data_IF_747323679786
#
_entry.id   IF_747323679786
#
_cell.length_a   1.000
_cell.length_b   1.000
_cell.length_c   1.000
_cell.angle_alpha   90.00
_cell.angle_beta   90.00
_cell.angle_gamma   90.00
#
_symmetry.space_group_name_H-M   'P 1'
#
loop_
_entity.id
_entity.type
_entity.pdbx_description
1 polymer ?
#
# COMPACT_ATOMS: atom_id res chain seq x y z
N UNK A 1 -6.18 -9.96 -93.08
CA UNK A 1 -5.43 -8.77 -92.02
C UNK A 1 -5.45 -9.47 -90.87
N UNK A 2 -4.44 -9.68 -90.30
CA UNK A 2 -2.90 -8.90 -90.09
C UNK A 2 -2.06 -10.70 -89.33
N UNK A 3 -0.74 -10.86 -89.66
CA UNK A 3 0.63 -11.29 -89.00
C UNK A 3 0.71 -11.08 -87.92
N UNK A 4 1.66 -12.31 -87.45
CA UNK A 4 2.25 -12.44 -86.44
C UNK A 4 2.59 -11.96 -84.95
N UNK A 5 3.02 -12.63 -83.95
CA UNK A 5 3.87 -13.11 -83.68
C UNK A 5 4.12 -13.82 -82.15
N UNK A 6 4.53 -15.20 -81.82
CA UNK A 6 5.24 -15.28 -81.49
C UNK A 6 5.51 -15.46 -79.64
N UNK A 7 5.79 -16.64 -79.03
CA UNK A 7 6.59 -16.75 -77.96
C UNK A 7 5.44 -17.26 -76.57
N UNK A 8 5.57 -17.93 -75.95
CA UNK A 8 6.38 -18.99 -75.32
C UNK A 8 6.42 -18.77 -73.76
N UNK A 9 6.79 -20.38 -73.37
CA UNK A 9 6.96 -20.33 -71.93
C UNK A 9 5.99 -20.13 -70.70
N UNK A 10 5.66 -21.19 -69.87
CA UNK A 10 5.84 -22.00 -69.27
C UNK A 10 6.11 -21.33 -67.87
N UNK A 11 6.02 -22.39 -66.22
CA UNK A 11 6.47 -22.05 -64.98
C UNK A 11 5.40 -21.18 -64.23
N UNK A 12 4.26 -21.67 -63.72
CA UNK A 12 4.44 -22.62 -62.63
C UNK A 12 4.59 -21.60 -61.06
N UNK A 13 3.97 -22.09 -60.02
CA UNK A 13 4.64 -22.19 -58.01
C UNK A 13 3.19 -20.65 -57.91
N UNK A 14 2.28 -20.76 -56.76
CA UNK A 14 2.08 -22.00 -55.71
C UNK A 14 2.22 -20.58 -54.67
N UNK A 15 1.25 -21.20 -53.65
CA UNK A 15 1.51 -21.01 -52.22
C UNK A 15 0.07 -21.13 -51.39
N UNK A 16 0.07 -21.83 -50.78
CA UNK A 16 -1.17 -23.01 -49.73
C UNK A 16 -1.52 -21.63 -49.20
N UNK A 17 -2.93 -21.60 -48.52
CA UNK A 17 -3.62 -21.50 -47.82
C UNK A 17 -3.35 -21.54 -46.32
N UNK A 18 -2.76 -20.96 -45.33
CA UNK A 18 -2.50 -21.78 -44.07
C UNK A 18 -3.42 -21.00 -43.47
N UNK A 19 -4.42 -21.81 -42.59
CA UNK A 19 -5.54 -21.22 -41.40
C UNK A 19 -4.38 -20.53 -40.50
N UNK A 20 -5.48 -19.23 -39.74
CA UNK A 20 -5.00 -18.51 -38.92
C UNK A 20 -4.35 -19.38 -37.42
N UNK A 21 -3.54 -18.86 -37.06
CA UNK A 21 -2.75 -19.70 -35.79
C UNK A 21 -3.74 -18.96 -34.31
N UNK A 22 -4.58 -19.71 -33.59
CA UNK A 22 -5.10 -18.88 -32.37
C UNK A 22 -3.81 -19.39 -31.34
N UNK A 23 -3.21 -18.81 -30.96
CA UNK A 23 -2.17 -18.38 -29.65
C UNK A 23 -2.76 -18.43 -28.62
N UNK A 24 -2.83 -19.68 -28.07
CA UNK A 24 -3.27 -19.78 -26.50
C UNK A 24 -1.75 -19.42 -25.87
N UNK A 25 -2.29 -17.89 -25.23
CA UNK A 25 -1.11 -17.83 -24.46
C UNK A 25 -1.68 -18.19 -22.87
N UNK A 26 -1.01 -19.21 -22.89
CA UNK A 26 -0.84 -19.89 -21.34
C UNK A 26 0.35 -19.02 -20.91
N UNK A 27 -0.71 -18.15 -19.91
CA UNK A 27 0.25 -17.32 -18.66
C UNK A 27 1.00 -18.19 -18.23
N UNK A 28 2.39 -18.45 -18.20
CA UNK A 28 2.86 -19.39 -16.81
C UNK A 28 3.01 -17.86 -15.74
N UNK A 29 1.69 -18.56 -14.59
CA UNK A 29 1.37 -17.50 -13.90
C UNK A 29 2.57 -18.65 -13.01
N UNK A 30 4.14 -17.76 -12.51
CA UNK A 30 5.18 -17.90 -12.22
C UNK A 30 4.45 -17.14 -10.48
N UNK A 31 4.24 -18.54 -9.78
CA UNK A 31 3.88 -18.62 -8.79
C UNK A 31 5.10 -18.39 -7.54
N UNK A 32 5.97 -17.23 -7.65
CA UNK A 32 6.76 -16.83 -6.79
C UNK A 32 6.33 -17.35 -5.52
N UNK A 33 6.31 -18.40 -5.17
CA UNK A 33 6.07 -19.26 -3.83
C UNK A 33 7.28 -18.77 -2.51
N UNK A 34 7.37 -17.45 -2.80
CA UNK A 34 7.82 -16.64 -1.96
C UNK A 34 8.08 -17.21 -0.18
N UNK A 35 9.19 -18.45 -0.26
CA UNK A 35 9.87 -18.84 1.46
C UNK A 35 9.34 -17.57 2.29
N UNK A 36 7.82 -17.95 3.09
CA UNK A 36 7.83 -17.10 4.58
C UNK A 36 9.34 -17.05 5.26
N UNK A 37 9.59 -16.14 5.12
CA UNK A 37 10.58 -15.69 6.44
C UNK A 37 10.22 -15.38 7.21
N UNK A 38 10.06 -16.69 8.94
CA UNK A 38 9.39 -16.36 10.12
C UNK A 38 9.93 -14.64 11.09
N UNK A 39 10.00 -13.57 10.28
CA UNK A 39 9.48 -12.13 11.02
C UNK A 39 8.66 -11.45 10.68
N UNK A 40 7.56 -12.11 9.87
CA UNK A 40 6.57 -11.38 9.23
C UNK A 40 5.45 -11.45 9.48
N UNK A 41 5.23 -12.42 11.15
CA UNK A 41 4.05 -12.87 11.70
C UNK A 41 3.48 -11.47 12.71
N UNK A 42 4.37 -10.20 13.15
CA UNK A 42 4.12 -9.22 13.83
C UNK A 42 3.65 -8.51 13.00
N UNK A 43 3.72 -8.43 11.54
CA UNK A 43 3.25 -6.80 10.76
C UNK A 43 1.75 -7.11 10.31
N UNK A 44 0.75 -6.08 10.82
CA UNK A 44 -0.70 -6.47 9.92
C UNK A 44 0.03 -6.01 8.48
N UNK A 45 0.86 -4.94 7.89
CA UNK A 45 1.25 -4.44 6.33
C UNK A 45 2.69 -3.67 6.48
N UNK A 46 3.17 -4.40 5.21
CA UNK A 46 4.54 -4.04 5.40
C UNK A 46 4.76 -3.85 3.87
N UNK A 47 4.89 -2.21 3.51
CA UNK A 47 5.44 -1.83 2.39
C UNK A 47 6.55 -1.70 2.18
N UNK A 48 7.56 -2.02 0.95
CA UNK A 48 8.63 -1.71 0.96
C UNK A 48 8.57 -0.75 -0.34
N UNK A 49 9.01 0.26 0.09
CA UNK A 49 9.13 1.65 -0.98
C UNK A 49 10.98 1.62 -1.27
N UNK A 50 11.63 2.57 -2.32
CA UNK A 50 12.71 2.48 -2.55
C UNK A 50 13.47 3.24 -1.83
N UNK A 51 12.79 4.28 -1.12
CA UNK A 51 13.30 5.42 0.02
C UNK A 51 13.03 4.56 1.12
N UNK A 52 12.14 3.77 1.54
CA UNK A 52 11.94 3.50 3.08
C UNK A 52 10.84 2.71 2.51
N UNK A 53 10.81 1.41 4.12
CA UNK A 53 9.78 0.34 4.28
C UNK A 53 8.73 1.43 5.73
N UNK A 54 7.62 1.09 4.63
CA UNK A 54 6.48 1.40 6.08
C UNK A 54 5.75 -0.03 6.37
N UNK A 55 5.79 -0.08 8.31
CA UNK A 55 5.01 -0.88 8.90
C UNK A 55 4.02 -0.55 9.67
N UNK A 56 3.15 -1.39 9.63
CA UNK A 56 2.24 -1.07 10.81
C UNK A 56 1.89 -2.79 10.84
N UNK A 57 2.28 -2.82 12.35
CA UNK A 57 1.83 -4.16 13.63
C UNK A 57 0.91 -4.20 13.94
N UNK A 58 0.62 -5.48 14.26
CA UNK A 58 -0.80 -5.74 14.87
C UNK A 58 -1.52 -5.40 15.83
N UNK A 59 -0.39 -4.78 16.35
CA UNK A 59 -0.97 -4.30 17.91
C UNK A 59 -1.61 -3.16 17.47
N UNK A 60 -3.02 -3.34 18.48
CA UNK A 60 -3.95 -1.72 18.84
C UNK A 60 -3.20 -1.00 20.02
N UNK A 61 -3.65 0.12 20.05
CA UNK A 61 -2.86 1.25 21.00
C UNK A 61 -4.02 1.93 21.31
N UNK A 62 -3.79 2.17 22.95
CA UNK A 62 -4.81 2.78 23.67
C UNK A 62 -3.63 4.53 23.82
N UNK A 63 -4.65 5.45 23.89
CA UNK A 63 -3.90 6.75 23.88
C UNK A 63 -4.91 7.58 25.01
N UNK A 64 -4.88 8.66 25.09
CA UNK A 64 -5.36 9.67 25.78
C UNK A 64 -6.85 9.65 25.81
N UNK A 65 -7.17 9.72 24.62
CA UNK A 65 -8.99 9.73 23.81
C UNK A 65 -9.33 7.85 24.56
N UNK A 66 -10.08 7.74 25.60
CA UNK A 66 -10.59 6.35 25.26
C UNK A 66 -11.38 6.01 24.42
N UNK A 67 -11.93 6.60 24.11
CA UNK A 67 -13.23 6.34 22.69
C UNK A 67 -12.70 6.37 21.21
N UNK A 68 -11.26 6.45 21.49
CA UNK A 68 -10.26 5.81 20.45
C UNK A 68 -9.68 4.85 20.46
N UNK A 69 -9.10 4.00 19.13
CA UNK A 69 -8.00 3.30 19.34
C UNK A 69 -7.01 3.92 18.23
N UNK A 70 -5.63 3.81 18.54
CA UNK A 70 -4.66 3.79 17.42
C UNK A 70 -4.18 2.84 16.88
N UNK A 71 -3.47 3.22 15.62
CA UNK A 71 -2.05 2.14 15.49
C UNK A 71 -1.18 2.95 15.39
N UNK A 72 -0.05 1.90 14.96
CA UNK A 72 1.65 2.21 14.82
C UNK A 72 1.70 2.40 13.85
N UNK A 73 2.11 3.53 13.56
CA UNK A 73 3.06 3.50 12.00
C UNK A 73 4.37 3.90 12.12
N UNK A 74 5.36 2.65 11.24
CA UNK A 74 6.67 3.21 11.57
C UNK A 74 7.47 2.94 9.82
N UNK A 75 8.07 4.12 9.69
CA UNK A 75 8.35 4.65 8.34
C UNK A 75 9.96 4.54 8.71
N UNK A 76 10.86 3.45 7.94
CA UNK A 76 12.00 3.37 8.52
C UNK A 76 12.87 3.77 7.03
N UNK A 77 13.64 4.37 6.99
CA UNK A 77 14.33 4.68 6.07
C UNK A 77 15.74 4.09 5.58
N UNK A 78 15.36 3.09 4.20
CA UNK A 78 16.29 1.64 4.07
C UNK A 78 17.28 2.46 2.77
N UNK A 79 17.62 3.41 2.16
CA UNK A 79 18.56 4.32 1.40
C UNK A 79 19.62 5.24 2.36
N UNK A 80 20.98 4.98 1.26
CA UNK A 80 21.77 5.22 2.39
C UNK A 80 22.29 6.93 2.24
N UNK A 81 20.91 7.58 2.06
CA UNK A 81 20.64 9.28 1.87
C UNK A 81 19.61 9.54 2.91
N UNK A 82 19.37 10.81 3.89
CA UNK A 82 18.76 11.08 4.37
C UNK A 82 17.94 11.30 3.39
N UNK A 83 16.25 11.10 4.27
CA UNK A 83 14.97 11.32 3.36
C UNK A 83 14.16 12.45 4.14
N UNK A 84 13.25 13.27 3.52
CA UNK A 84 12.00 14.09 4.00
C UNK A 84 10.79 13.06 4.06
N UNK A 85 10.02 13.14 4.93
CA UNK A 85 8.66 12.98 4.49
C UNK A 85 7.41 13.72 4.67
N UNK A 86 6.76 14.70 3.86
CA UNK A 86 5.74 15.14 3.60
C UNK A 86 4.41 14.76 4.89
N UNK A 87 4.34 15.50 6.14
CA UNK A 87 3.08 15.22 6.99
C UNK A 87 2.49 16.42 7.10
N UNK A 88 2.41 17.18 5.97
CA UNK A 88 1.78 18.69 6.30
C UNK A 88 0.04 18.18 6.25
N UNK A 89 -0.11 17.69 5.75
CA UNK A 89 -1.56 17.36 5.57
C UNK A 89 -1.90 15.91 6.28
N UNK A 90 -1.90 16.04 7.49
CA UNK A 90 -2.96 14.84 8.53
C UNK A 90 -3.72 14.05 7.99
N UNK A 91 -4.77 14.58 6.97
CA UNK A 91 -5.56 14.05 6.75
C UNK A 91 -5.99 13.16 5.62
N UNK A 92 -4.46 12.98 5.29
CA UNK A 92 -3.91 12.27 3.92
C UNK A 92 -3.24 11.10 4.65
N UNK A 93 -2.49 12.13 5.38
CA UNK A 93 -1.36 10.03 5.86
C UNK A 93 -1.69 9.04 6.20
N UNK A 94 -0.74 7.54 6.23
CA UNK A 94 -1.45 6.79 6.31
C UNK A 94 -2.60 6.65 7.94
N UNK A 95 -3.72 5.82 8.13
CA UNK A 95 -4.60 5.98 9.13
C UNK A 95 -5.60 5.07 8.89
N UNK A 96 -6.11 4.34 10.21
CA UNK A 96 -7.02 3.49 10.09
C UNK A 96 -8.34 3.91 9.45
N UNK A 97 -9.31 3.18 8.43
CA UNK A 97 -9.96 3.74 7.74
C UNK A 97 -11.50 2.90 8.36
N UNK A 98 -11.20 1.49 8.67
CA UNK A 98 -12.69 1.04 8.95
C UNK A 98 -12.58 -0.64 9.71
N UNK A 99 -12.80 -0.96 10.72
CA UNK A 99 -12.54 -2.14 11.51
C UNK A 99 -13.84 -2.53 11.38
N UNK A 100 -13.91 -4.32 11.89
CA UNK A 100 -15.32 -4.96 12.26
C UNK A 100 -14.80 -5.85 12.38
N UNK A 101 -15.36 -6.81 12.91
CA UNK A 101 -15.28 -8.56 13.47
C UNK A 101 -15.88 -9.13 12.49
N UNK A 102 -14.88 -10.39 12.23
CA UNK A 102 -15.15 -11.53 11.37
C UNK A 102 -15.47 -12.72 11.69
N UNK A 103 -16.62 -13.59 11.68
CA UNK A 103 -16.19 -15.08 11.46
C UNK A 103 -15.41 -15.99 11.35
N UNK A 104 -14.79 -15.91 9.85
CA UNK A 104 -13.88 -15.96 9.31
C UNK A 104 -12.89 -15.31 8.74
N UNK A 105 -11.49 -16.04 8.82
CA UNK A 105 -9.96 -15.32 8.57
C UNK A 105 -10.28 -14.41 7.07
N UNK A 106 -11.74 -14.24 6.44
CA UNK A 106 -11.50 -13.78 5.35
C UNK A 106 -12.34 -12.34 5.20
N UNK A 107 -11.81 -11.49 4.54
CA UNK A 107 -12.87 -10.11 4.02
C UNK A 107 -13.14 -9.94 3.08
N UNK A 108 -14.74 -10.25 3.23
CA UNK A 108 -15.72 -10.14 1.93
C UNK A 108 -15.51 -8.60 1.83
N UNK A 109 -16.33 -8.37 0.76
CA UNK A 109 -16.87 -6.66 -0.27
C UNK A 109 -16.91 -6.05 0.81
N UNK A 110 -16.04 -4.99 1.59
CA UNK A 110 -16.71 -3.88 2.46
C UNK A 110 -16.86 -2.14 1.69
N UNK A 111 -18.10 -2.27 2.14
CA UNK A 111 -18.78 -1.18 1.24
C UNK A 111 -17.99 0.48 2.06
N UNK A 112 -16.73 0.69 1.75
CA UNK A 112 -16.13 1.73 2.64
C UNK A 112 -15.57 2.92 1.55
N UNK A 113 -15.72 4.14 1.90
CA UNK A 113 -15.53 5.47 1.57
C UNK A 113 -14.12 5.66 1.89
N UNK A 114 -12.86 5.91 0.71
CA UNK A 114 -11.99 5.86 0.94
C UNK A 114 -11.34 7.15 0.30
N UNK A 115 -10.34 7.99 0.60
CA UNK A 115 -9.91 8.83 -0.25
C UNK A 115 -9.42 8.90 -1.80
N UNK A 116 -9.21 9.44 -2.65
CA UNK A 116 -8.56 9.32 -3.78
C UNK A 116 -7.36 10.17 -3.49
N UNK A 117 -6.29 8.93 -3.31
CA UNK A 117 -4.78 9.15 -3.23
C UNK A 117 -4.17 9.94 -4.73
N UNK A 118 -3.48 11.35 -4.09
CA UNK A 118 -2.93 12.31 -4.82
C UNK A 118 -1.93 11.56 -5.37
N UNK A 119 -1.96 12.00 -6.80
CA UNK A 119 -0.53 11.61 -7.86
C UNK A 119 0.70 12.25 -7.19
N UNK A 120 1.71 11.56 -7.50
CA UNK A 120 3.00 11.86 -7.77
C UNK A 120 3.56 12.37 -9.44
N UNK A 121 2.53 13.58 -9.30
CA UNK A 121 3.14 14.41 -10.58
C UNK A 121 4.23 15.55 -10.86
N UNK A 122 4.57 16.03 -11.25
CA UNK A 122 6.20 17.04 -11.49
C UNK A 122 5.89 17.81 -10.81
N UNK A 123 4.69 18.87 -10.65
CA UNK A 123 4.11 19.57 -9.83
C UNK A 123 4.45 19.42 -8.32
N UNK A 124 4.04 18.01 -7.76
CA UNK A 124 3.88 17.70 -6.23
C UNK A 124 5.07 17.22 -6.06
N UNK A 125 6.25 16.56 -7.04
CA UNK A 125 7.35 16.38 -6.81
C UNK A 125 8.57 17.57 -7.02
N UNK A 126 8.29 19.01 -7.49
CA UNK A 126 8.88 20.36 -7.79
C UNK A 126 8.55 20.86 -6.15
N UNK A 127 7.48 20.09 -5.36
CA UNK A 127 7.16 20.63 -4.49
C UNK A 127 8.16 20.24 -2.49
N UNK A 128 7.77 18.60 -3.08
CA UNK A 128 8.43 18.05 -1.91
C UNK A 128 10.15 18.35 -2.20
N UNK A 129 10.81 18.22 -3.45
CA UNK A 129 12.18 18.94 -3.45
C UNK A 129 12.57 20.15 -2.85
N UNK A 130 11.74 21.23 -3.14
CA UNK A 130 11.86 22.19 -2.55
C UNK A 130 12.01 22.61 -0.78
N UNK A 131 10.67 21.78 -0.69
CA UNK A 131 10.44 21.62 0.27
C UNK A 131 11.67 20.80 1.91
N UNK A 132 12.25 19.80 1.04
CA UNK A 132 13.52 18.86 1.79
C UNK A 132 14.65 20.02 1.37
N UNK A 133 14.98 20.59 0.52
CA UNK A 133 15.71 21.87 0.75
C UNK A 133 15.58 22.92 1.54
N UNK A 134 14.04 23.11 1.60
CA UNK A 134 13.87 24.32 2.76
C UNK A 134 14.03 23.67 4.65
N UNK A 135 14.18 22.84 4.20
CA UNK A 135 14.11 22.02 5.71
C UNK A 135 12.80 21.90 6.50
N UNK A 136 11.52 22.09 5.62
CA UNK A 136 9.90 21.55 6.08
C UNK A 136 9.39 20.10 5.87
N UNK A 137 10.44 18.98 5.71
CA UNK A 137 9.93 18.39 5.96
C UNK A 137 10.64 17.33 7.28
N UNK A 138 9.81 16.53 7.67
CA UNK A 138 10.10 15.51 8.31
C UNK A 138 11.55 14.41 8.11
N UNK A 139 12.88 14.64 8.80
CA UNK A 139 13.51 14.18 8.03
C UNK A 139 14.27 12.81 9.18
N UNK A 140 14.48 11.89 8.67
CA UNK A 140 15.18 10.27 8.86
C UNK A 140 16.14 10.32 8.46
N UNK A 141 17.07 9.88 9.02
CA UNK A 141 18.57 10.06 8.62
C UNK A 141 18.79 8.14 8.09
N UNK A 142 19.69 7.71 7.19
CA UNK A 142 19.83 6.26 7.12
C UNK A 142 20.13 5.51 8.31
N UNK A 143 19.16 4.42 7.79
CA UNK A 143 18.98 3.38 8.56
C UNK A 143 17.75 3.25 10.16
N UNK A 144 17.77 4.77 10.47
CA UNK A 144 16.33 5.72 11.61
C UNK A 144 15.36 4.97 11.28
N UNK A 145 14.45 5.16 11.85
CA UNK A 145 12.89 4.82 11.65
C UNK A 145 12.08 6.34 11.97
N UNK A 146 11.26 7.06 11.77
CA UNK A 146 10.24 7.84 12.31
C UNK A 146 9.12 6.82 12.42
N UNK A 147 8.21 7.35 13.94
CA UNK A 147 7.07 6.17 14.40
C UNK A 147 6.02 7.34 14.66
N UNK A 148 4.75 7.09 14.33
CA UNK A 148 3.68 8.31 14.47
C UNK A 148 2.60 7.04 14.85
N UNK A 149 1.85 7.61 15.90
CA UNK A 149 0.44 7.05 16.09
C UNK A 149 -0.50 7.61 15.50
N UNK A 150 -2.02 7.36 14.98
CA UNK A 150 -2.50 8.03 14.31
C UNK A 150 -3.90 7.48 14.84
N UNK A 151 -5.20 7.68 15.34
CA UNK A 151 -6.28 7.13 15.91
C UNK A 151 -7.56 7.03 14.99
N UNK A 152 -8.40 5.66 15.23
CA UNK A 152 -10.01 5.60 14.56
C UNK A 152 -10.73 6.37 15.47
N UNK A 153 -11.65 7.24 14.85
CA UNK A 153 -12.33 8.52 15.53
C UNK A 153 -13.32 7.45 16.00
N UNK A 154 -13.80 6.34 16.31
CA UNK A 154 -14.75 6.03 17.20
C UNK A 154 -14.58 4.27 17.92
N UNK A 155 -14.90 4.03 18.96
CA UNK A 155 -14.65 2.31 20.02
C UNK A 155 -13.36 2.55 19.65
N UNK A 156 -12.84 2.67 21.17
CA UNK A 156 -11.81 2.22 21.86
C UNK A 156 -11.52 0.92 22.25
N UNK A 157 -11.05 0.40 22.88
CA UNK A 157 -10.74 -0.94 23.79
C UNK A 157 -11.66 -1.76 24.07
N UNK A 158 -12.68 -0.88 25.12
CA UNK A 158 -13.95 -1.35 25.70
C UNK A 158 -14.51 -1.57 24.62
N UNK A 159 -15.00 -0.42 23.77
CA UNK A 159 -16.68 -0.93 22.62
C UNK A 159 -15.67 -2.09 21.33
N UNK A 160 -14.51 -2.45 21.71
CA UNK A 160 -14.47 -3.17 20.43
C UNK A 160 -14.35 -4.16 21.22
N UNK A 161 -13.63 -4.48 22.21
CA UNK A 161 -13.83 -6.28 23.09
C UNK A 161 -15.08 -6.25 23.44
N UNK A 162 -15.74 -5.45 23.76
CA UNK A 162 -17.41 -6.33 23.87
C UNK A 162 -18.44 -6.06 23.18
N UNK A 163 -17.83 -5.68 21.85
CA UNK A 163 -19.13 -5.86 20.94
C UNK A 163 -19.37 -7.18 20.69
N UNK A 164 -21.21 -7.61 20.78
CA UNK A 164 -21.83 -8.46 20.53
C UNK A 164 -21.46 -9.54 19.55
N UNK A 165 -20.79 -8.97 18.61
CA UNK A 165 -21.19 -10.09 17.08
C UNK A 165 -19.55 -10.41 17.68
N UNK A 166 -19.62 -11.89 18.06
CA UNK A 166 -18.49 -12.87 18.62
C UNK A 166 -17.80 -13.06 17.03
N UNK A 167 -17.12 -12.41 16.71
CA UNK A 167 -15.71 -13.17 15.41
C UNK A 167 -14.56 -13.24 15.90
N UNK A 168 -14.21 -14.26 15.96
CA UNK A 168 -12.63 -14.84 16.18
C UNK A 168 -11.63 -13.98 15.70
N UNK A 169 -12.38 -12.82 14.42
CA UNK A 169 -11.03 -12.38 13.80
C UNK A 169 -11.65 -10.82 14.14
N UNK A 170 -10.52 -10.13 14.07
CA UNK A 170 -10.99 -8.46 13.94
C UNK A 170 -9.76 -8.13 11.86
N UNK A 171 -10.97 -6.81 11.58
CA UNK A 171 -10.36 -6.48 10.24
C UNK A 171 -9.73 -5.34 10.43
N UNK A 172 -8.55 -4.38 9.61
CA UNK A 172 -8.77 -3.06 10.01
C UNK A 172 -8.30 -2.71 8.47
N UNK A 173 -9.05 -2.41 7.93
CA UNK A 173 -8.68 -1.26 6.64
C UNK A 173 -8.02 0.15 7.07
N UNK A 174 -6.91 0.28 5.92
CA UNK A 174 -5.91 1.34 6.27
C UNK A 174 -5.92 2.12 4.78
N UNK A 175 -6.12 3.56 5.03
CA UNK A 175 -6.06 4.28 3.82
C UNK A 175 -4.91 5.49 4.10
N UNK A 176 -4.89 6.43 2.89
CA UNK A 176 -4.09 7.30 3.16
C UNK A 176 -3.09 7.09 2.16
N UNK A 177 -1.83 8.16 2.09
CA UNK A 177 -0.32 8.02 1.41
C UNK A 177 0.56 8.88 2.21
N UNK A 178 1.62 8.58 2.18
CA UNK A 178 3.29 9.13 2.13
C UNK A 178 3.80 9.91 1.10
N UNK A 179 4.17 10.67 0.78
CA UNK A 179 5.09 11.29 0.21
C UNK A 179 6.61 11.51 0.96
N UNK A 180 7.59 11.10 -0.03
CA UNK A 180 9.08 10.88 0.17
C UNK A 180 9.87 11.57 -0.76
N UNK A 181 10.87 12.10 0.01
CA UNK A 181 12.20 12.44 -0.85
C UNK A 181 13.51 12.64 -0.42
N UNK A 182 14.41 11.94 -0.98
CA UNK A 182 15.64 12.22 -0.71
C UNK A 182 16.69 14.19 -1.26
N UNK A 183 15.96 14.51 -1.87
CA UNK A 183 16.05 15.94 -2.73
C UNK A 183 16.08 15.52 -3.93
N UNK A 184 16.64 14.21 -4.99
CA UNK A 184 16.89 14.12 -6.20
C UNK A 184 15.85 13.01 -6.81
N UNK A 185 15.37 11.93 -5.60
CA UNK A 185 14.24 11.33 -5.95
C UNK A 185 12.92 11.38 -4.87
N UNK A 186 11.67 11.22 -5.78
CA UNK A 186 10.37 11.10 -5.14
C UNK A 186 10.01 9.83 -5.08
N UNK A 187 9.13 9.14 -4.14
CA UNK A 187 8.51 8.21 -3.74
C UNK A 187 6.91 8.87 -3.00
N UNK A 188 6.19 7.65 -3.81
CA UNK A 188 4.57 8.37 -2.80
C UNK A 188 4.24 6.79 -2.59
N UNK A 189 3.77 5.97 -1.09
CA UNK A 189 3.25 4.73 -1.03
C UNK A 189 1.92 5.66 -0.89
N UNK A 190 0.73 4.37 -1.21
CA UNK A 190 -0.25 5.07 -1.03
C UNK A 190 -1.64 3.79 -1.10
N UNK A 191 -2.06 3.60 -0.36
CA UNK A 191 -3.25 2.30 0.02
C UNK A 191 -4.52 2.45 -0.45
N UNK A 192 -4.49 1.80 -2.33
CA UNK A 192 -5.27 2.23 -3.28
C UNK A 192 -6.22 0.48 -3.08
N UNK A 193 -7.26 0.71 -3.69
CA UNK A 193 -8.34 -0.52 -3.47
C UNK A 193 -7.68 -2.10 -4.32
N UNK A 194 -7.35 -1.74 -5.63
CA UNK A 194 -6.60 -2.56 -5.96
C UNK A 194 -4.96 -3.30 -5.73
N UNK A 195 -4.88 -2.31 -4.86
CA UNK A 195 -3.29 -3.20 -3.59
C UNK A 195 -2.96 -4.37 -3.11
N UNK A 196 -2.56 -5.07 -3.81
CA UNK A 196 -2.49 -6.37 -2.85
C UNK A 196 -2.53 -6.42 -1.18
N UNK A 197 -2.68 -5.51 -0.21
CA UNK A 197 -2.70 -4.59 0.90
C UNK A 197 -3.64 -5.31 1.70
N UNK A 198 -4.92 -5.36 0.70
CA UNK A 198 -6.62 -5.75 0.69
C UNK A 198 -6.61 -6.56 2.06
N UNK A 199 -5.61 -7.98 1.79
CA UNK A 199 -5.52 -9.40 2.05
C UNK A 199 -4.86 -9.15 3.64
N UNK A 200 -4.40 -8.08 3.69
CA UNK A 200 -2.75 -8.27 4.99
C UNK A 200 -4.39 -7.42 6.13
N UNK A 201 -4.94 -7.29 6.46
CA UNK A 201 -5.86 -6.73 7.11
C UNK A 201 -6.86 -7.00 8.46
N UNK A 202 -6.40 -8.91 8.63
CA UNK A 202 -7.26 -9.56 9.51
C UNK A 202 -5.95 -9.95 10.65
N UNK A 203 -6.73 -9.36 11.87
CA UNK A 203 -5.99 -10.24 13.02
C UNK A 203 -6.82 -11.13 13.88
N UNK A 204 -6.36 -12.35 14.82
CA UNK A 204 -7.10 -12.94 15.48
C UNK A 204 -7.03 -12.51 16.89
N UNK A 205 -8.65 -12.94 17.51
CA UNK A 205 -8.54 -12.61 18.79
C UNK A 205 -8.14 -13.53 19.41
N UNK A 206 -8.03 -12.97 20.86
CA UNK A 206 -7.55 -11.63 21.36
C UNK A 206 -6.94 -10.58 20.87
N UNK A 207 -7.44 -9.40 20.81
CA UNK A 207 -6.08 -7.96 20.50
C UNK A 207 -5.34 -7.90 20.81
N UNK A 208 -4.25 -7.74 20.32
CA UNK A 208 -3.08 -7.00 21.57
C UNK A 208 -3.34 -5.87 21.63
N UNK A 209 -3.22 -5.32 22.88
CA UNK A 209 -3.16 -3.81 23.53
C UNK A 209 -1.99 -3.31 23.88
N UNK A 210 -1.39 -2.39 23.88
CA UNK A 210 -0.23 -1.63 24.68
C UNK A 210 -1.16 0.22 24.52
N UNK A 211 -0.16 0.78 25.51
CA UNK A 211 -0.59 2.32 26.51
C UNK A 211 0.67 2.89 25.04
N UNK A 212 0.03 4.08 24.55
CA UNK A 212 0.79 5.15 23.86
C UNK A 212 1.87 5.97 25.32
N UNK A 213 3.56 5.41 25.31
CA UNK A 213 3.92 6.33 26.56
C UNK A 213 4.42 7.46 26.22
N UNK A 214 4.27 7.79 24.77
CA UNK A 214 5.03 9.29 24.19
C UNK A 214 3.69 9.74 23.50
N UNK A 215 2.93 10.70 24.02
CA UNK A 215 1.39 11.20 23.51
C UNK A 215 2.42 12.09 22.27
N UNK A 216 3.79 12.98 22.12
CA UNK A 216 3.88 14.00 21.68
C UNK A 216 3.95 13.14 19.59
N UNK A 217 3.94 11.51 19.84
CA UNK A 217 4.36 10.90 18.73
C UNK A 217 2.78 10.84 17.92
N UNK A 218 1.45 11.22 18.35
CA UNK A 218 0.33 11.41 18.39
C UNK A 218 0.22 11.84 16.64
N UNK A 219 0.16 11.96 15.83
CA UNK A 219 -0.71 13.04 14.84
C UNK A 219 -2.47 12.71 14.79
N UNK A 220 -3.00 13.39 15.62
CA UNK A 220 -4.68 14.18 15.45
C UNK A 220 -4.56 14.28 14.16
N UNK A 221 -6.13 13.19 13.46
CA UNK A 221 -6.49 13.58 12.23
C UNK A 221 -7.86 15.07 13.00
N UNK A 222 -7.97 14.29 13.79
CA UNK A 222 -9.59 15.00 14.27
C UNK A 222 -9.05 16.77 14.91
#
# INVERSE_FOLDING_TARGET
MKFKKQMKLILILGIVMSCTLANNKQSQTNSTTQIMNNSIESSLIYCNGKLATVEIGSTLYEGPNSAYFYIKVEIKNTSDNIIGIDLSDKWKIIYPNQWGNLHTAQRYDINEMRIVPDKLDSLKMGKLITDYKNKKLEFIDPNKSFIYYTEFNANGKTAIDETSEIGNFFYLSLDGQLFLTNGNKCERIAFEKDTKWVGNSILTKPLVWLKIVNEKLIISRI
#
